data_IF_407626599342
#
_entry.id   IF_407626599342
#
_cell.length_a   1.000
_cell.length_b   1.000
_cell.length_c   1.000
_cell.angle_alpha   90.00
_cell.angle_beta   90.00
_cell.angle_gamma   90.00
#
_symmetry.space_group_name_H-M   'P 1'
#
loop_
_entity.id
_entity.type
_entity.pdbx_description
1 polymer ?
#
# COMPACT_ATOMS: atom_id res chain seq x y z
N UNK A 1 -11.36 -11.13 11.07
CA UNK A 1 -10.23 -10.87 12.12
C UNK A 1 -9.63 -9.77 12.14
N UNK A 2 -9.78 -8.46 12.96
CA UNK A 2 -9.41 -7.55 12.91
C UNK A 2 -7.66 -8.11 13.45
N UNK A 3 -6.68 -7.57 12.52
CA UNK A 3 -5.20 -7.84 13.03
C UNK A 3 -4.99 -6.93 13.55
N UNK A 4 -5.05 -7.15 15.12
CA UNK A 4 -4.23 -6.22 16.05
C UNK A 4 -2.91 -6.10 16.09
N UNK A 5 -1.93 -4.85 16.06
CA UNK A 5 -0.75 -5.04 16.01
C UNK A 5 0.00 -4.62 16.98
N UNK A 6 1.05 -5.46 17.88
CA UNK A 6 1.52 -5.09 18.67
C UNK A 6 2.84 -4.02 18.66
N UNK A 7 2.81 -2.71 18.21
CA UNK A 7 3.58 -2.32 17.81
C UNK A 7 4.17 -1.12 18.86
N UNK A 8 5.71 -0.86 18.61
CA UNK A 8 6.78 0.26 19.68
C UNK A 8 7.06 0.87 18.98
N UNK A 9 7.54 2.09 19.41
CA UNK A 9 8.27 3.18 18.73
C UNK A 9 9.60 3.31 18.98
N UNK A 10 10.54 2.99 17.95
CA UNK A 10 12.27 3.09 18.71
C UNK A 10 12.66 4.04 17.52
N UNK A 11 14.04 5.41 18.07
CA UNK A 11 14.53 6.58 17.23
C UNK A 11 15.92 5.97 17.00
N UNK A 12 16.67 6.75 16.89
CA UNK A 12 17.93 6.69 16.30
C UNK A 12 18.68 6.40 15.24
N UNK A 13 19.51 6.92 15.29
CA UNK A 13 20.58 6.24 14.14
C UNK A 13 20.55 5.13 13.70
N UNK A 14 20.31 4.48 12.10
CA UNK A 14 20.45 3.14 12.04
C UNK A 14 22.13 2.50 11.91
N UNK A 15 22.31 1.57 12.46
CA UNK A 15 23.44 0.86 12.51
C UNK A 15 23.47 -0.30 11.59
N UNK A 16 24.81 -0.81 11.24
CA UNK A 16 24.72 -2.12 10.44
C UNK A 16 24.07 -2.99 9.35
N UNK A 17 23.69 -1.39 8.64
CA UNK A 17 22.52 -1.71 7.68
C UNK A 17 23.08 -2.20 6.46
N UNK A 18 22.43 -3.49 6.43
CA UNK A 18 22.31 -4.58 5.35
C UNK A 18 21.19 -4.40 4.38
N UNK A 19 21.29 -3.56 3.12
CA UNK A 19 20.43 -4.08 1.82
C UNK A 19 20.49 -5.00 1.02
N UNK A 20 19.75 -5.84 0.52
CA UNK A 20 19.11 -6.99 -0.12
C UNK A 20 18.49 -6.64 -1.38
N UNK A 21 18.45 -7.00 -2.33
CA UNK A 21 17.06 -7.10 -3.48
C UNK A 21 16.56 -7.78 -3.29
N UNK A 22 15.34 -7.78 -3.56
CA UNK A 22 14.32 -8.80 -2.66
C UNK A 22 12.86 -8.63 -3.54
N UNK A 23 12.12 -10.19 -3.11
CA UNK A 23 10.80 -9.87 -3.91
C UNK A 23 9.69 -9.66 -2.68
N UNK A 24 9.08 -9.03 -2.78
CA UNK A 24 8.00 -8.75 -1.94
C UNK A 24 7.04 -9.78 -2.15
N UNK A 25 6.01 -10.63 -1.54
CA UNK A 25 5.22 -11.61 -2.18
C UNK A 25 3.94 -10.54 -1.79
N UNK A 26 3.26 -10.78 -2.73
CA UNK A 26 1.67 -10.37 -3.04
C UNK A 26 0.70 -10.14 -1.52
N UNK A 27 0.86 -11.44 -0.90
CA UNK A 27 -0.09 -11.83 0.06
C UNK A 27 1.43 -11.93 1.32
N UNK A 28 2.06 -10.67 1.81
CA UNK A 28 2.52 -10.55 3.42
C UNK A 28 1.34 -11.74 4.29
N UNK A 29 1.69 -12.22 5.02
CA UNK A 29 1.44 -12.68 5.84
C UNK A 29 1.80 -11.60 7.32
N UNK A 30 1.32 -10.66 7.50
CA UNK A 30 1.99 -9.38 8.42
C UNK A 30 1.36 -9.62 10.30
N UNK A 31 0.66 -10.64 10.22
CA UNK A 31 0.55 -11.22 11.73
C UNK A 31 1.57 -12.37 12.38
N UNK A 32 3.12 -12.15 11.88
CA UNK A 32 4.24 -12.45 12.48
C UNK A 32 4.75 -13.85 12.27
N UNK A 33 4.76 -14.41 11.27
CA UNK A 33 5.15 -15.26 10.64
C UNK A 33 5.80 -15.73 9.19
N UNK A 34 5.44 -14.84 8.38
CA UNK A 34 5.95 -14.57 7.08
C UNK A 34 7.31 -14.00 6.96
N UNK A 35 7.69 -13.26 7.87
CA UNK A 35 9.03 -11.92 7.53
C UNK A 35 10.13 -12.81 7.67
N UNK A 36 9.99 -13.67 9.01
CA UNK A 36 11.60 -14.38 8.97
C UNK A 36 11.92 -16.09 8.08
N UNK A 37 10.62 -16.70 7.71
CA UNK A 37 10.69 -17.59 6.57
C UNK A 37 11.31 -17.14 5.17
N UNK A 38 10.78 -16.05 4.79
CA UNK A 38 11.08 -14.88 3.44
C UNK A 38 12.05 -14.24 3.51
N UNK A 39 13.09 -14.32 4.78
CA UNK A 39 14.50 -14.24 4.73
C UNK A 39 15.28 -15.65 5.01
N UNK A 40 14.88 -16.42 5.39
CA UNK A 40 16.02 -17.72 4.91
C UNK A 40 15.49 -18.24 4.02
N UNK A 41 14.18 -17.69 3.41
CA UNK A 41 14.00 -18.15 1.71
C UNK A 41 14.46 -17.56 0.85
N UNK A 42 14.98 -16.51 1.29
CA UNK A 42 15.63 -15.43 0.12
C UNK A 42 17.17 -15.57 -0.19
N UNK A 43 17.86 -15.66 1.92
CA UNK A 43 19.41 -15.82 1.39
C UNK A 43 19.20 -17.48 0.69
N UNK A 44 18.31 -18.36 0.94
CA UNK A 44 18.87 -19.82 0.74
C UNK A 44 18.70 -20.04 -0.93
N UNK A 45 17.79 -19.40 -1.50
CA UNK A 45 17.29 -19.33 -2.54
C UNK A 45 18.13 -18.96 -3.44
N UNK A 46 19.35 -18.11 -3.26
CA UNK A 46 20.06 -18.00 -4.43
C UNK A 46 20.77 -18.95 -5.29
N UNK A 47 20.73 -20.00 -5.25
CA UNK A 47 21.06 -21.21 -6.13
C UNK A 47 20.03 -22.22 -6.32
N UNK A 48 18.99 -22.42 -5.99
CA UNK A 48 18.35 -24.14 -6.48
C UNK A 48 16.90 -24.21 -6.45
N UNK A 49 15.87 -23.22 -6.34
CA UNK A 49 14.86 -23.51 -6.02
C UNK A 49 14.07 -23.25 -6.54
N UNK A 50 14.30 -22.63 -8.06
CA UNK A 50 13.36 -22.09 -9.00
C UNK A 50 12.58 -23.45 -10.28
N UNK A 51 12.60 -24.71 -9.90
CA UNK A 51 12.21 -25.53 -10.39
C UNK A 51 10.52 -25.74 -10.66
N UNK A 52 10.14 -25.37 -9.47
CA UNK A 52 8.38 -26.13 -9.07
C UNK A 52 7.36 -24.62 -10.00
N UNK A 53 6.49 -24.89 -10.74
CA UNK A 53 5.41 -24.31 -11.34
C UNK A 53 4.28 -23.02 -10.41
N UNK A 54 4.44 -23.45 -9.05
CA UNK A 54 3.87 -22.65 -7.65
C UNK A 54 4.76 -21.98 -7.53
N UNK A 55 5.74 -21.54 -7.44
CA UNK A 55 7.09 -21.10 -6.91
C UNK A 55 7.35 -20.01 -8.10
N UNK A 56 7.33 -20.40 -9.42
CA UNK A 56 7.72 -19.83 -10.07
C UNK A 56 6.16 -18.48 -10.57
N UNK A 57 5.09 -18.75 -10.21
CA UNK A 57 3.89 -18.02 -10.04
C UNK A 57 3.64 -16.67 -8.78
N UNK A 58 4.36 -17.45 -8.13
CA UNK A 58 4.32 -16.88 -6.89
C UNK A 58 5.82 -15.54 -6.79
N UNK A 59 7.07 -15.91 -7.39
CA UNK A 59 7.72 -15.27 -7.73
C UNK A 59 7.59 -14.41 -8.93
N UNK A 60 6.82 -14.68 -10.13
CA UNK A 60 6.58 -13.83 -10.84
C UNK A 60 5.32 -12.52 -10.32
N UNK A 61 4.45 -13.05 -9.58
CA UNK A 61 3.41 -12.29 -8.80
C UNK A 61 4.25 -11.23 -7.89
N UNK A 62 5.58 -11.51 -7.18
CA UNK A 62 6.22 -10.70 -6.59
C UNK A 62 6.97 -9.63 -7.58
N UNK A 63 6.74 -8.37 -6.05
CA UNK A 63 7.22 -6.80 -6.64
C UNK A 63 8.36 -6.68 -6.62
N UNK A 64 9.22 -6.40 -6.96
CA UNK A 64 10.14 -6.26 -6.53
C UNK A 64 10.52 -4.94 -5.78
N UNK A 65 11.53 -5.12 -4.38
CA UNK A 65 11.98 -4.61 -3.51
C UNK A 65 13.44 -4.86 -2.42
N UNK A 66 13.32 -3.75 -1.56
CA UNK A 66 14.74 -3.97 -0.95
C UNK A 66 13.99 -4.71 0.72
N UNK A 67 14.97 -5.67 1.05
CA UNK A 67 15.07 -5.60 2.23
C UNK A 67 16.16 -5.49 2.66
N UNK A 68 16.07 -5.32 3.99
CA UNK A 68 16.58 -4.14 5.03
C UNK A 68 17.36 -4.94 6.15
N UNK A 69 18.33 -5.04 7.08
CA UNK A 69 18.69 -5.25 8.08
C UNK A 69 19.68 -4.08 8.60
N UNK A 70 18.98 -3.74 9.78
CA UNK A 70 19.89 -3.17 10.69
C UNK A 70 19.91 -3.05 12.45
N UNK A 71 20.34 -2.09 13.10
CA UNK A 71 19.95 -2.16 14.14
C UNK A 71 19.49 -0.44 15.15
N UNK A 72 18.49 0.00 15.18
CA UNK A 72 18.21 1.50 15.63
C UNK A 72 18.49 0.96 17.37
N UNK A 73 19.28 1.86 18.05
CA UNK A 73 18.83 1.82 19.88
C UNK A 73 18.94 0.47 20.34
N UNK A 74 19.79 -0.65 20.37
CA UNK A 74 19.97 -1.96 20.15
C UNK A 74 18.92 -2.70 19.72
N UNK A 75 17.73 -2.40 19.28
CA UNK A 75 16.45 -3.24 18.55
C UNK A 75 17.24 -3.83 17.12
N UNK A 76 17.71 -5.18 16.87
CA UNK A 76 17.87 -5.40 15.79
C UNK A 76 16.25 -5.80 15.07
N UNK A 77 16.49 -5.09 13.85
CA UNK A 77 15.35 -4.73 12.76
C UNK A 77 15.40 -5.49 11.60
N UNK A 78 14.88 -6.11 10.79
CA UNK A 78 14.18 -6.45 9.25
C UNK A 78 12.82 -5.51 9.12
N UNK A 79 13.51 -5.07 8.03
CA UNK A 79 11.78 -4.87 7.21
C UNK A 79 12.47 -4.65 5.40
N UNK A 80 11.44 -5.10 4.91
CA UNK A 80 10.89 -4.86 3.29
C UNK A 80 9.78 -3.83 2.84
N UNK A 81 10.70 -3.06 1.59
CA UNK A 81 10.25 -2.06 1.02
C UNK A 81 10.42 -2.04 -0.42
N UNK A 82 9.63 -1.30 -0.98
CA UNK A 82 9.76 -1.45 -2.51
C UNK A 82 11.11 -0.51 -2.98
N UNK A 83 11.75 0.50 -2.06
CA UNK A 83 12.69 0.93 -2.00
C UNK A 83 13.16 1.43 -0.52
N UNK A 84 14.82 1.50 -0.56
CA UNK A 84 15.29 1.78 1.13
C UNK A 84 16.27 3.37 1.15
N UNK A 85 15.86 4.40 1.07
CA UNK A 85 16.81 5.11 0.62
C UNK A 85 17.75 5.71 1.32
N UNK A 86 17.55 5.72 2.41
CA UNK A 86 18.13 5.91 4.21
C UNK A 86 19.43 5.34 4.36
N UNK A 87 21.04 5.68 4.36
CA UNK A 87 21.83 5.20 4.77
C UNK A 87 22.16 5.31 6.44
N UNK A 88 23.48 4.49 6.15
CA UNK A 88 24.00 4.58 7.54
C UNK A 88 24.67 5.11 8.32
N UNK A 89 23.66 5.60 9.04
CA UNK A 89 23.90 6.53 10.39
C UNK A 89 22.74 7.59 10.31
N UNK A 90 22.11 7.69 9.35
CA UNK A 90 20.46 8.33 9.47
C UNK A 90 19.67 8.41 10.53
N UNK A 91 18.98 9.13 10.86
CA UNK A 91 18.79 9.14 12.48
C UNK A 91 17.04 9.12 12.14
N UNK A 92 16.38 7.67 11.89
CA UNK A 92 15.47 7.34 12.03
C UNK A 92 14.36 7.13 12.63
N UNK A 93 13.29 7.13 12.59
CA UNK A 93 11.79 6.72 13.49
C UNK A 93 11.12 5.13 12.64
N UNK A 94 11.78 4.51 13.45
CA UNK A 94 10.91 2.95 13.44
C UNK A 94 9.74 2.66 14.09
N UNK A 95 8.95 2.29 13.52
CA UNK A 95 7.28 1.24 14.24
C UNK A 95 7.81 0.09 13.83
N UNK A 96 7.88 -1.30 14.87
CA UNK A 96 8.58 -2.16 15.13
C UNK A 96 7.34 -3.18 15.73
N UNK A 97 7.36 -4.30 15.90
CA UNK A 97 6.83 -5.42 16.28
C UNK A 97 7.44 -5.08 17.93
N UNK A 98 6.34 -5.76 18.58
CA UNK A 98 6.65 -5.46 20.28
C UNK A 98 7.48 -6.97 20.90
N UNK A 99 7.43 -7.95 19.65
CA UNK A 99 8.08 -9.28 19.99
C UNK A 99 9.17 -9.17 18.55
N UNK A 100 10.21 -9.71 19.23
CA UNK A 100 11.12 -10.38 17.81
C UNK A 100 10.61 -11.48 17.31
N UNK A 101 11.05 -11.77 15.94
CA UNK A 101 10.46 -12.68 15.55
C UNK A 101 11.87 -13.32 15.20
N UNK A 102 12.54 -14.26 15.02
CA UNK A 102 13.57 -14.98 14.53
C UNK A 102 14.62 -14.36 15.16
N UNK A 103 14.60 -13.62 16.66
CA UNK A 103 15.56 -12.40 17.19
C UNK A 103 15.85 -10.97 16.40
N UNK A 104 14.78 -11.00 15.59
CA UNK A 104 15.07 -9.32 15.02
C UNK A 104 13.37 -9.11 14.90
N UNK A 105 13.19 -7.41 15.34
CA UNK A 105 12.06 -7.50 15.43
C UNK A 105 11.80 -6.19 13.87
N UNK A 106 10.40 -7.04 13.30
CA UNK A 106 10.03 -7.02 12.19
C UNK A 106 9.55 -5.40 12.09
N UNK A 107 9.91 -4.72 11.16
CA UNK A 107 9.87 -2.99 11.05
C UNK A 107 8.24 -2.97 9.69
N UNK A 108 7.50 -2.30 10.03
CA UNK A 108 5.95 -2.15 9.90
C UNK A 108 6.23 -0.28 9.54
N UNK A 109 6.59 0.21 9.69
CA UNK A 109 7.26 1.52 9.30
C UNK A 109 8.23 2.40 9.26
N UNK A 110 8.69 3.39 9.14
CA UNK A 110 9.73 4.26 9.15
C UNK A 110 10.01 5.17 8.30
N UNK A 111 9.98 6.42 9.51
CA UNK A 111 10.15 7.84 9.07
C UNK A 111 11.49 8.40 8.82
N UNK A 112 11.56 8.96 8.21
CA UNK A 112 12.87 9.70 7.62
C UNK A 112 12.65 10.69 8.31
N UNK A 113 12.91 11.50 8.94
CA UNK A 113 12.53 13.38 8.97
C UNK A 113 13.74 13.95 7.84
N UNK A 114 14.71 13.68 7.67
CA UNK A 114 15.46 14.70 7.15
C UNK A 114 15.01 14.84 5.51
N UNK A 115 14.72 13.71 4.93
CA UNK A 115 14.16 13.68 3.80
C UNK A 115 12.63 13.93 3.68
N UNK A 116 12.00 13.72 4.90
CA UNK A 116 10.81 13.96 4.90
C UNK A 116 9.76 12.32 4.18
N UNK A 117 10.41 11.31 4.13
CA UNK A 117 9.79 10.05 3.67
C UNK A 117 9.35 9.28 4.03
N UNK A 118 7.98 8.55 4.07
CA UNK A 118 7.25 7.72 5.10
C UNK A 118 7.32 6.28 4.42
N UNK A 119 8.32 5.17 4.74
CA UNK A 119 8.30 3.31 4.67
C UNK A 119 7.59 3.10 5.34
N UNK A 120 6.45 2.42 4.19
CA UNK A 120 5.11 1.48 5.26
C UNK A 120 5.58 0.13 4.44
N UNK A 121 4.71 -1.20 4.77
CA UNK A 121 4.84 -1.91 4.06
C UNK A 121 3.82 -1.81 2.87
N UNK A 122 4.07 -2.88 1.96
CA UNK A 122 3.45 -2.69 0.43
C UNK A 122 1.55 -3.02 0.37
N UNK A 123 1.19 -1.64 0.07
CA UNK A 123 0.00 -2.13 0.52
C UNK A 123 -1.02 -1.02 1.00
N UNK A 124 0.12 -0.15 2.02
CA UNK A 124 -0.59 0.52 3.18
C UNK A 124 0.00 1.93 2.54
N UNK A 125 -0.75 2.73 4.03
CA UNK A 125 -0.62 4.42 3.24
C UNK A 125 -1.79 5.10 3.18
N UNK A 126 -2.95 4.38 2.95
CA UNK A 126 -3.92 4.57 3.45
C UNK A 126 -4.99 3.99 4.62
N UNK A 127 -5.89 5.70 5.06
CA UNK A 127 -6.74 5.08 6.22
C UNK A 127 -8.13 4.46 5.79
N UNK A 128 -8.82 3.73 6.18
CA UNK A 128 -9.94 2.63 6.00
C UNK A 128 -11.13 3.27 5.38
N UNK A 129 -11.37 4.74 5.99
CA UNK A 129 -12.15 5.91 5.14
C UNK A 129 -12.17 6.41 4.29
N UNK A 130 -10.72 7.01 3.56
CA UNK A 130 -10.17 6.96 2.30
C UNK A 130 -9.86 5.86 1.47
N UNK A 131 -9.81 4.94 2.41
CA UNK A 131 -9.63 3.45 1.38
C UNK A 131 -10.95 3.10 0.82
N UNK A 132 -12.07 3.43 0.97
CA UNK A 132 -13.65 3.14 0.78
C UNK A 132 -14.26 4.24 -0.37
N UNK A 133 -13.53 5.51 0.28
CA UNK A 133 -13.92 6.68 -0.85
C UNK A 133 -13.06 6.60 -1.91
N UNK A 134 -11.57 5.97 -1.98
CA UNK A 134 -11.18 6.17 -3.21
C UNK A 134 -11.72 5.19 -4.36
N UNK A 135 -12.14 3.76 -3.50
CA UNK A 135 -12.65 2.39 -4.35
C UNK A 135 -13.93 3.28 -4.67
N UNK A 136 -14.64 3.71 -3.94
CA UNK A 136 -16.32 3.92 -4.83
C UNK A 136 -16.17 5.45 -5.57
N UNK A 137 -15.13 6.25 -5.75
CA UNK A 137 -14.47 6.98 -6.64
C UNK A 137 -14.36 5.85 -7.87
N UNK A 138 -13.40 5.08 -7.79
CA UNK A 138 -12.89 4.52 -8.97
C UNK A 138 -14.10 3.65 -10.02
N UNK A 139 -14.34 2.79 -8.65
CA UNK A 139 -16.09 2.26 -9.15
C UNK A 139 -16.83 3.32 -10.21
N UNK A 140 -16.87 4.34 -9.46
CA UNK A 140 -17.88 5.44 -10.38
C UNK A 140 -17.31 5.64 -11.78
N UNK A 141 -16.01 6.30 -11.61
CA UNK A 141 -15.50 6.45 -12.82
C UNK A 141 -15.29 4.73 -14.24
N UNK A 142 -15.01 4.09 -13.77
CA UNK A 142 -15.22 2.80 -14.65
C UNK A 142 -16.19 2.36 -15.05
N UNK A 143 -17.30 2.69 -13.90
CA UNK A 143 -18.71 2.05 -14.32
C UNK A 143 -19.04 3.08 -15.61
N UNK A 144 -18.92 4.39 -15.17
CA UNK A 144 -19.04 5.32 -16.32
C UNK A 144 -18.29 5.14 -17.82
N UNK A 145 -17.09 4.73 -17.57
CA UNK A 145 -16.23 4.57 -19.22
C UNK A 145 -17.20 2.71 -19.63
N UNK A 146 -17.33 2.12 -18.89
CA UNK A 146 -17.86 0.97 -19.47
C UNK A 146 -19.08 1.17 -20.05
N UNK A 147 -19.94 1.70 -19.48
CA UNK A 147 -21.15 2.19 -20.06
C UNK A 147 -21.56 3.31 -20.96
N UNK A 148 -20.05 4.30 -20.90
CA UNK A 148 -20.52 5.31 -22.73
C UNK A 148 -19.71 4.50 -23.60
N UNK A 149 -18.76 3.94 -23.36
CA UNK A 149 -18.43 2.54 -24.15
C UNK A 149 -19.10 1.76 -24.90
N UNK A 150 -20.11 1.24 -24.58
CA UNK A 150 -20.90 0.22 -24.85
C UNK A 150 -22.56 0.86 -25.34
N UNK A 151 -22.59 2.29 -24.89
CA UNK A 151 -23.52 2.71 -25.36
C UNK A 151 -22.70 3.78 -26.60
N UNK A 152 -21.81 4.15 -26.96
CA UNK A 152 -21.08 3.73 -28.30
C UNK A 152 -21.34 3.16 -29.50
N UNK A 153 -21.38 1.75 -28.84
CA UNK A 153 -21.43 0.60 -29.43
C UNK A 153 -22.89 0.38 -30.06
N UNK A 154 -23.89 0.24 -29.11
CA UNK A 154 -25.47 0.76 -29.65
C UNK A 154 -25.55 1.62 -30.12
N UNK A 155 -25.08 2.60 -29.96
CA UNK A 155 -25.38 3.55 -31.09
C UNK A 155 -25.59 3.61 -32.59
N UNK A 156 -23.77 2.84 -32.71
CA UNK A 156 -23.60 2.33 -33.88
C UNK A 156 -24.21 1.56 -34.70
N UNK A 157 -24.72 0.33 -33.73
CA UNK A 157 -25.42 -1.19 -34.07
C UNK A 157 -27.10 -0.19 -34.67
N UNK A 158 -27.39 0.59 -33.58
CA UNK A 158 -28.71 1.58 -34.05
C UNK A 158 -28.65 2.57 -35.51
N UNK A 159 -27.36 2.90 -35.81
CA UNK A 159 -27.07 3.86 -36.86
C UNK A 159 -27.10 2.58 -38.47
N UNK A 160 -26.23 1.44 -38.15
CA UNK A 160 -26.30 0.41 -39.00
C UNK A 160 -27.60 -0.77 -39.30
N UNK A 161 -28.93 -0.09 -38.47
CA UNK A 161 -30.14 -0.70 -38.75
C UNK A 161 -30.54 -0.06 -39.42
N UNK A 162 -31.44 -0.55 -40.88
CA UNK A 162 -32.31 0.30 -41.28
C UNK A 162 -33.86 0.68 -41.16
N UNK A 163 -34.11 0.23 -40.14
CA UNK A 163 -35.44 0.31 -39.55
C UNK A 163 -35.65 1.32 -38.30
N UNK A 164 -35.13 2.29 -39.00
CA UNK A 164 -35.83 3.64 -38.01
C UNK A 164 -36.85 3.98 -37.55
N UNK A 165 -37.31 4.05 -36.23
CA UNK A 165 -39.22 4.53 -35.93
C UNK A 165 -38.91 5.28 -34.69
N UNK A 166 -39.74 5.97 -34.43
CA UNK A 166 -39.55 6.05 -32.98
C UNK A 166 -39.46 5.50 -31.91
N UNK A 167 -40.34 4.41 -31.81
CA UNK A 167 -40.34 2.97 -30.88
C UNK A 167 -38.65 2.39 -31.06
N UNK A 168 -38.40 2.31 -31.78
CA UNK A 168 -36.51 1.72 -31.59
C UNK A 168 -35.39 2.99 -30.93
N UNK A 169 -35.90 4.11 -31.34
CA UNK A 169 -35.12 5.33 -30.75
C UNK A 169 -35.26 5.33 -28.74
N UNK A 170 -36.88 5.09 -28.56
CA UNK A 170 -37.03 4.99 -27.45
C UNK A 170 -36.51 3.69 -26.42
N UNK A 171 -36.84 2.42 -27.32
CA UNK A 171 -36.24 1.05 -26.97
C UNK A 171 -34.38 1.47 -26.84
N UNK A 172 -33.82 2.05 -27.60
CA UNK A 172 -32.45 2.43 -27.72
C UNK A 172 -32.00 3.53 -26.27
N UNK A 173 -32.56 3.91 -25.96
CA UNK A 173 -32.59 5.16 -24.99
C UNK A 173 -32.87 4.14 -23.41
N UNK A 174 -34.16 3.25 -23.65
CA UNK A 174 -34.22 2.66 -22.29
C UNK A 174 -33.46 1.83 -22.31
N UNK A 175 -32.71 1.03 -22.76
CA UNK A 175 -31.53 0.22 -22.95
C UNK A 175 -30.13 0.43 -22.61
N UNK A 176 -30.04 1.99 -22.76
CA UNK A 176 -28.35 2.10 -22.33
C UNK A 176 -29.01 3.00 -21.01
N UNK A 177 -29.81 3.60 -20.75
CA UNK A 177 -30.01 3.69 -19.39
C UNK A 177 -30.42 2.46 -18.19
N UNK A 178 -31.15 1.54 -18.71
CA UNK A 178 -30.94 0.42 -18.27
C UNK A 178 -29.50 -0.56 -17.86
N UNK A 179 -28.35 -0.36 -18.75
CA UNK A 179 -27.12 -0.68 -18.49
C UNK A 179 -26.53 0.02 -17.89
N UNK A 180 -26.71 1.52 -17.82
CA UNK A 180 -25.90 2.27 -16.86
C UNK A 180 -26.17 2.04 -15.26
N UNK A 181 -27.31 1.49 -14.98
CA UNK A 181 -28.01 0.98 -13.74
C UNK A 181 -27.46 -0.16 -13.50
N UNK A 182 -27.36 -1.29 -14.28
CA UNK A 182 -26.64 -2.44 -14.21
C UNK A 182 -25.28 -2.19 -13.95
N UNK A 183 -24.26 -1.59 -14.76
CA UNK A 183 -23.17 -1.27 -14.49
C UNK A 183 -22.99 -0.84 -13.31
N UNK A 184 -23.35 -0.26 -12.62
CA UNK A 184 -23.98 0.26 -11.35
C UNK A 184 -23.45 -0.83 -10.55
N UNK A 185 -24.91 -1.45 -10.57
CA UNK A 185 -25.01 -3.03 -9.52
C UNK A 185 -24.00 -3.93 -9.23
N UNK A 186 -23.65 -4.08 -11.28
CA UNK A 186 -22.84 -5.27 -11.10
C UNK A 186 -21.30 -4.64 -10.52
N UNK A 187 -20.42 -3.51 -10.79
CA UNK A 187 -19.26 -2.83 -10.06
C UNK A 187 -19.50 -2.64 -8.80
N UNK A 188 -20.92 -2.06 -7.85
CA UNK A 188 -21.09 -1.85 -6.81
C UNK A 188 -20.68 -3.45 -5.94
N UNK A 189 -21.67 -4.50 -6.31
CA UNK A 189 -21.15 -5.75 -6.22
C UNK A 189 -19.65 -6.03 -6.06
N UNK A 190 -19.64 -6.04 -7.30
CA UNK A 190 -17.83 -6.67 -7.65
C UNK A 190 -17.03 -6.05 -6.18
N UNK A 191 -16.75 -4.73 -6.35
CA UNK A 191 -16.22 -3.84 -4.80
C UNK A 191 -16.39 -4.31 -3.38
N UNK A 192 -17.70 -3.95 -3.04
CA UNK A 192 -18.25 -5.15 -2.05
C UNK A 192 -17.48 -6.49 -1.50
N UNK A 193 -17.66 -7.60 -2.89
CA UNK A 193 -16.95 -8.77 -2.29
C UNK A 193 -15.27 -9.13 -2.51
N UNK A 194 -15.09 -8.56 -3.50
CA UNK A 194 -13.97 -8.37 -3.67
C UNK A 194 -12.26 -8.00 -2.91
N UNK A 195 -12.88 -6.90 -2.74
CA UNK A 195 -12.23 -5.92 -2.05
C UNK A 195 -12.13 -5.36 -1.05
N UNK A 196 -13.67 -5.17 -0.38
CA UNK A 196 -13.95 -4.37 0.55
C UNK A 196 -12.87 -5.23 1.86
N UNK A 197 -12.81 -6.58 2.49
CA UNK A 197 -11.58 -6.87 3.41
C UNK A 197 -10.06 -6.79 2.69
N UNK A 198 -9.96 -6.48 2.03
CA UNK A 198 -8.39 -6.18 1.25
C UNK A 198 -8.35 -4.84 2.20
N UNK A 199 -8.80 -3.93 1.69
CA UNK A 199 -9.07 -2.39 2.50
C UNK A 199 -9.29 -2.04 3.74
N UNK A 200 -10.18 -2.85 4.18
CA UNK A 200 -10.26 -2.85 5.81
C UNK A 200 -9.15 -3.55 6.63
N UNK A 201 -8.85 -4.69 6.04
CA UNK A 201 -7.27 -5.06 6.34
C UNK A 201 -6.19 -4.17 6.44
N UNK A 202 -5.54 -3.60 5.33
CA UNK A 202 -4.61 -2.79 5.13
C UNK A 202 -5.13 -1.41 5.69
N UNK A 203 -6.07 -1.13 5.65
CA UNK A 203 -6.56 0.14 6.48
C UNK A 203 -6.36 0.65 7.64
N UNK A 204 -6.88 -0.34 8.32
CA UNK A 204 -6.66 -0.62 9.70
C UNK A 204 -5.28 -1.22 10.76
N UNK A 205 -4.49 -1.97 9.50
CA UNK A 205 -2.52 -1.85 9.92
C UNK A 205 -2.07 -0.53 9.93
N UNK A 206 -2.62 0.53 8.39
CA UNK A 206 -1.90 2.02 8.59
C UNK A 206 -2.18 3.14 9.47
N UNK A 207 -3.86 3.17 10.18
CA UNK A 207 -4.39 3.79 10.80
C UNK A 207 -3.65 3.23 12.43
N UNK A 208 -3.53 2.05 12.86
CA UNK A 208 -2.54 1.66 14.02
C UNK A 208 -1.31 1.77 13.77
N UNK A 209 -0.31 2.02 12.77
CA UNK A 209 1.07 2.60 12.71
C UNK A 209 0.59 4.17 12.39
N UNK A 210 0.00 4.73 12.30
CA UNK A 210 -0.75 6.26 12.30
C UNK A 210 -0.54 7.04 13.59
N UNK A 211 -1.07 6.29 14.54
CA UNK A 211 -1.65 5.85 15.90
C UNK A 211 -0.32 6.20 16.50
N UNK A 212 0.58 4.87 16.35
CA UNK A 212 1.34 4.86 17.13
C UNK A 212 2.67 5.83 16.77
N UNK A 213 2.64 6.58 15.25
CA UNK A 213 3.55 7.94 14.87
C UNK A 213 2.94 8.75 15.91
N UNK A 214 1.78 9.00 15.83
CA UNK A 214 1.51 9.89 16.50
C UNK A 214 0.65 11.11 15.40
N UNK A 215 0.56 10.41 14.36
CA UNK A 215 -0.34 11.48 13.39
C UNK A 215 -1.42 11.82 14.22
N UNK A 216 -2.06 13.42 13.92
CA UNK A 216 -3.08 13.99 14.11
C UNK A 216 -4.13 13.31 13.09
N UNK A 217 -5.42 12.72 13.48
CA UNK A 217 -6.48 12.29 13.28
C UNK A 217 -6.09 11.08 11.97
N UNK A 218 -5.23 9.98 12.19
CA UNK A 218 -5.28 8.83 11.62
C UNK A 218 -6.14 8.05 10.55
N UNK A 219 -7.66 8.08 10.83
CA UNK A 219 -8.36 7.82 9.67
C UNK A 219 -9.27 8.76 8.80
N UNK A 220 -8.23 9.83 8.88
CA UNK A 220 -8.44 10.69 7.74
C UNK A 220 -7.42 11.04 6.87
N UNK A 221 -5.68 10.19 7.05
CA UNK A 221 -5.13 9.86 6.67
C UNK A 221 -4.52 9.53 5.28
N UNK A 222 -4.21 9.46 3.94
CA UNK A 222 -4.05 9.15 3.00
C UNK A 222 -2.92 9.84 2.15
N UNK A 223 -2.04 8.85 1.83
CA UNK A 223 -0.32 8.73 1.66
C UNK A 223 -0.85 7.98 0.37
N UNK A 224 -1.26 7.08 0.18
CA UNK A 224 -1.20 6.53 -1.11
C UNK A 224 -0.78 6.49 -2.77
N UNK A 225 -1.54 7.68 -2.73
CA UNK A 225 -1.28 8.65 -3.87
C UNK A 225 0.33 9.26 -4.36
N UNK A 226 1.05 10.17 -2.41
CA UNK A 226 2.26 10.51 -2.98
C UNK A 226 3.11 9.41 -2.70
N UNK A 227 3.40 7.85 -3.39
CA UNK A 227 4.46 7.52 -3.88
C UNK A 227 5.20 7.93 -4.97
N UNK A 228 6.83 7.39 -4.04
CA UNK A 228 7.87 8.04 -5.15
C UNK A 228 8.23 7.62 -6.16
N UNK A 229 7.99 8.32 -7.26
CA UNK A 229 8.31 7.63 -8.68
C UNK A 229 9.76 7.83 -9.35
N UNK A 230 10.18 8.33 -9.03
CA UNK A 230 11.90 8.31 -8.91
C UNK A 230 12.23 6.82 -8.62
N UNK A 231 12.67 6.52 -10.05
CA UNK A 231 13.68 4.96 -10.43
C UNK A 231 12.49 3.93 -10.77
N UNK A 232 11.22 4.39 -10.96
CA UNK A 232 9.57 3.45 -10.54
C UNK A 232 8.83 3.53 -9.93
N UNK A 233 7.99 2.98 -9.77
CA UNK A 233 6.91 3.00 -8.98
C UNK A 233 6.94 2.35 -7.23
N UNK A 234 7.58 3.21 -6.53
CA UNK A 234 8.12 2.76 -5.14
C UNK A 234 6.81 3.20 -4.14
N UNK A 235 5.87 2.30 -4.71
CA UNK A 235 4.30 2.49 -3.66
C UNK A 235 4.29 2.48 -1.90
N UNK A 236 5.11 1.98 -1.54
CA UNK A 236 5.60 1.36 -0.25
C UNK A 236 6.53 2.69 0.59
N UNK A 237 6.60 3.74 -0.28
CA UNK A 237 7.94 4.79 0.06
C UNK A 237 6.80 6.07 0.07
N UNK A 238 6.23 6.79 0.64
CA UNK A 238 5.67 8.13 0.31
C UNK A 238 6.59 9.45 1.12
N UNK A 239 6.03 10.61 0.21
CA UNK A 239 6.35 11.84 0.65
C UNK A 239 5.32 12.19 1.55
N UNK A 240 5.43 11.81 2.26
CA UNK A 240 3.97 12.31 3.68
C UNK A 240 3.61 13.70 4.29
N UNK A 241 4.70 14.04 4.59
CA UNK A 241 4.49 15.79 4.55
C UNK A 241 3.56 16.57 3.61
N UNK A 242 3.74 16.01 2.09
CA UNK A 242 3.01 16.77 1.43
C UNK A 242 1.64 16.69 1.34
N UNK A 243 0.88 15.31 2.06
CA UNK A 243 -0.42 15.07 2.21
C UNK A 243 -0.71 14.81 3.84
N UNK A 244 0.06 14.78 4.81
CA UNK A 244 -0.15 14.94 6.02
C UNK A 244 -0.93 15.91 6.27
N UNK A 245 -2.01 15.33 6.95
CA UNK A 245 -3.38 16.50 7.97
C UNK A 245 -3.02 16.92 9.50
N UNK A 246 -2.65 17.41 9.66
CA UNK A 246 -2.35 17.94 11.16
C UNK A 246 -0.82 18.43 11.37
N UNK A 247 -0.30 18.61 12.28
CA UNK A 247 0.86 18.65 12.47
C UNK A 247 1.71 17.76 12.72
N UNK A 248 3.40 18.01 11.98
CA UNK A 248 3.91 17.40 11.71
C UNK A 248 4.88 17.15 13.27
N UNK A 249 4.58 15.43 13.87
CA UNK A 249 5.42 15.15 15.13
C UNK A 249 6.52 15.16 14.63
N UNK A 250 7.50 14.65 13.33
CA UNK A 250 8.81 14.79 12.73
C UNK A 250 9.72 15.67 11.80
N UNK A 251 9.65 17.19 12.41
CA UNK A 251 9.49 17.73 11.48
C UNK A 251 11.18 17.48 10.98
N UNK A 252 12.15 18.18 9.98
CA UNK A 252 13.45 18.25 9.27
C UNK A 252 13.98 18.28 10.35
N UNK A 253 14.08 19.08 11.44
CA UNK A 253 15.17 19.44 12.17
C UNK A 253 14.65 18.92 13.76
N UNK A 254 14.21 17.59 13.97
CA UNK A 254 13.16 16.95 14.91
C UNK A 254 14.27 16.69 16.06
N UNK A 255 15.59 15.31 14.90
CA UNK A 255 16.41 15.41 15.65
C UNK A 255 17.64 16.07 16.33
N UNK A 256 18.21 17.43 15.41
CA UNK A 256 18.41 18.71 15.57
C UNK A 256 18.15 19.18 16.77
N UNK A 257 16.69 19.29 16.94
CA UNK A 257 16.00 20.05 18.33
C UNK A 257 16.14 19.15 19.83
N UNK A 258 16.15 18.04 19.40
CA UNK A 258 16.20 17.43 20.30
C UNK A 258 17.58 17.14 21.20
N UNK A 259 18.86 17.59 20.62
CA UNK A 259 20.24 17.40 21.10
C UNK A 259 20.70 18.33 21.21
N UNK A 260 19.90 19.31 21.73
CA UNK A 260 20.56 20.72 22.16
C UNK A 260 19.82 21.06 23.74
N UNK A 261 18.81 20.13 24.38
CA UNK A 261 18.15 19.87 25.42
C UNK A 261 18.88 19.10 26.45
N UNK A 262 19.80 18.12 26.27
CA UNK A 262 20.57 17.57 27.23
C UNK A 262 21.78 18.00 27.48
#
# INVERSE_FOLDING_TARGET
>A
MEYKLNLKLVKGPIHSLEKAKSKIPVKQNIGGIAAGTAFAGVLAESSSLLTSAPILVMAAKAKDGITFIGEIDKYPLVGQFTTARFEENDELIAVISEKPVDGRYQVYAIIDPKSGLLYMIYEMGRSVKKGYKAIFMQTYYFALICWGGLSIILLVLYIFDANYSWGSFFDLISWVLLFLILAFLFMGFINYFAYRKSYENFGNLSEQIFEKIGFENPREQDFYNDYLINDGINISVMEYRKSLKGSDPYPEDYFSKNTTSE
#
